data_IF_570055800029
#
_entry.id   IF_570055800029
#
_cell.length_a   1.000
_cell.length_b   1.000
_cell.length_c   1.000
_cell.angle_alpha   90.00
_cell.angle_beta   90.00
_cell.angle_gamma   90.00
#
_symmetry.space_group_name_H-M   'P 1'
#
loop_
_entity.id
_entity.type
_entity.pdbx_description
1 polymer ?
#
# COMPACT_ATOMS: atom_id res chain seq x y z
N UNK A 1 0.58 8.66 -5.47
CA UNK A 1 -0.86 8.53 -5.02
C UNK A 1 -1.66 8.18 -5.05
N UNK A 2 -2.23 7.29 -6.36
CA UNK A 2 -3.06 5.92 -6.48
C UNK A 2 -2.69 4.98 -5.11
N UNK A 3 -1.90 4.63 -4.92
CA UNK A 3 -0.62 3.76 -4.05
C UNK A 3 -1.05 4.52 -2.64
N UNK A 4 -1.10 5.56 -2.62
CA UNK A 4 -1.23 6.14 -1.00
C UNK A 4 -3.05 5.70 -0.65
N UNK A 5 -4.16 6.34 -1.14
CA UNK A 5 -5.33 5.86 -1.47
C UNK A 5 -5.72 4.03 -1.30
N UNK A 6 -5.00 3.92 -2.03
CA UNK A 6 -4.83 2.22 -1.91
C UNK A 6 -4.51 1.51 -0.53
N UNK A 7 -3.43 1.76 -0.14
CA UNK A 7 -2.87 1.59 1.40
C UNK A 7 -3.80 2.10 2.67
N UNK A 8 -4.02 3.61 2.48
CA UNK A 8 -4.65 3.80 3.48
C UNK A 8 -6.17 3.15 3.81
N UNK A 9 -6.90 2.84 2.32
CA UNK A 9 -7.98 2.16 2.26
C UNK A 9 -7.64 0.30 2.58
N UNK A 10 -6.82 -0.19 2.28
CA UNK A 10 -6.49 -1.22 2.69
C UNK A 10 -6.08 -1.48 4.50
N UNK A 11 -5.14 -0.15 4.69
CA UNK A 11 -5.38 -0.25 6.48
C UNK A 11 -6.31 0.24 6.83
N UNK A 12 -7.86 0.71 6.74
CA UNK A 12 -8.71 0.92 7.29
C UNK A 12 -9.46 -0.20 6.61
N UNK A 13 -9.54 -1.53 6.02
CA UNK A 13 -9.97 -2.90 5.53
C UNK A 13 -9.62 -3.68 6.71
N UNK A 14 -8.36 -3.64 7.30
CA UNK A 14 -7.59 -4.38 7.72
C UNK A 14 -8.11 -4.05 9.23
N UNK A 15 -8.45 -2.76 9.76
CA UNK A 15 -8.42 -2.67 10.62
C UNK A 15 -9.73 -2.64 11.68
N UNK A 16 -10.72 -3.21 10.62
CA UNK A 16 -11.98 -3.86 10.78
C UNK A 16 -12.28 -5.23 11.10
N UNK A 17 -10.73 -5.89 10.78
CA UNK A 17 -10.59 -7.57 10.71
C UNK A 17 -10.55 -7.33 12.37
N UNK A 18 -9.06 -6.84 12.92
CA UNK A 18 -9.20 -6.66 14.20
C UNK A 18 -9.70 -6.53 15.42
N UNK A 19 -11.37 -5.76 15.31
CA UNK A 19 -12.36 -5.78 15.83
C UNK A 19 -13.29 -6.73 16.02
N UNK A 20 -13.46 -7.41 15.14
CA UNK A 20 -14.66 -8.42 15.08
C UNK A 20 -13.74 -9.83 16.35
N UNK A 21 -12.93 -9.80 16.91
CA UNK A 21 -12.78 -10.89 17.48
C UNK A 21 -12.65 -11.08 18.95
N UNK A 22 -13.85 -10.96 19.65
CA UNK A 22 -13.68 -11.54 21.26
C UNK A 22 -13.75 -10.97 22.67
N UNK A 23 -13.91 -9.91 22.02
CA UNK A 23 -13.96 -8.61 23.57
C UNK A 23 -14.97 -9.14 24.52
N UNK A 24 -15.75 -9.67 24.31
CA UNK A 24 -16.69 -9.67 25.90
C UNK A 24 -16.63 -10.78 26.67
N UNK A 25 -15.06 -11.34 27.16
CA UNK A 25 -15.15 -12.28 28.24
C UNK A 25 -14.28 -12.02 29.71
N UNK A 26 -13.21 -11.24 29.37
CA UNK A 26 -12.87 -10.54 30.88
C UNK A 26 -12.12 -9.05 31.03
N UNK A 27 -13.21 -8.54 31.74
CA UNK A 27 -12.76 -7.35 32.80
C UNK A 27 -12.80 -6.32 32.34
N UNK A 28 -12.53 -5.02 33.05
CA UNK A 28 -12.35 -3.59 32.86
C UNK A 28 -11.27 -3.14 31.83
N UNK A 29 -12.55 -2.49 30.11
CA UNK A 29 -11.56 -2.25 29.28
C UNK A 29 -10.36 -1.82 29.44
N UNK A 30 -9.93 -0.88 30.44
CA UNK A 30 -8.92 -0.65 30.90
C UNK A 30 -7.62 -1.47 31.12
N UNK A 31 -7.85 -2.36 31.76
CA UNK A 31 -6.86 -3.72 32.23
C UNK A 31 -6.62 -4.28 30.86
N UNK A 32 -7.85 -4.86 30.33
CA UNK A 32 -7.91 -5.59 28.67
C UNK A 32 -6.93 -4.58 27.32
N UNK A 33 -7.14 -3.22 27.62
CA UNK A 33 -6.17 -2.28 26.62
C UNK A 33 -4.86 -2.75 27.17
N UNK A 34 -4.41 -2.25 28.19
CA UNK A 34 -3.05 -2.47 28.79
C UNK A 34 -2.51 -3.82 28.94
N UNK A 35 -3.19 -4.75 29.17
CA UNK A 35 -2.57 -5.88 29.21
C UNK A 35 -2.23 -6.62 27.66
N UNK A 36 -3.49 -6.12 26.52
CA UNK A 36 -3.10 -6.68 25.40
C UNK A 36 -2.11 -5.94 24.60
N UNK A 37 -1.47 -4.95 25.58
CA UNK A 37 -0.35 -3.32 24.66
C UNK A 37 1.08 -4.37 25.65
N UNK A 38 0.99 -4.99 26.13
CA UNK A 38 2.53 -5.88 27.03
C UNK A 38 3.00 -6.38 26.07
N UNK A 39 3.75 -6.32 25.18
CA UNK A 39 4.61 -6.43 24.34
C UNK A 39 5.89 -7.01 24.62
N UNK A 40 6.12 -7.70 25.16
CA UNK A 40 7.46 -8.05 25.42
C UNK A 40 8.70 -8.22 24.31
N UNK A 41 9.04 -7.10 23.80
CA UNK A 41 9.97 -6.91 22.94
C UNK A 41 11.24 -7.30 23.41
N UNK A 42 11.87 -8.71 22.71
CA UNK A 42 12.84 -9.15 23.09
C UNK A 42 14.15 -8.10 22.47
N UNK A 43 15.70 -8.63 22.37
CA UNK A 43 16.46 -7.70 21.50
C UNK A 43 16.53 -8.16 20.01
N UNK A 44 16.35 -9.65 19.98
CA UNK A 44 16.01 -10.27 18.80
C UNK A 44 14.72 -9.47 18.11
N UNK A 45 13.19 -9.20 18.62
CA UNK A 45 12.42 -8.55 17.78
C UNK A 45 13.08 -7.15 17.01
N UNK A 46 14.22 -6.18 18.18
CA UNK A 46 14.32 -4.83 17.83
C UNK A 46 15.10 -5.44 16.42
N UNK A 47 15.75 -6.44 16.30
CA UNK A 47 16.69 -6.77 15.37
C UNK A 47 15.79 -6.71 13.91
N UNK A 48 14.92 -7.79 14.24
CA UNK A 48 13.95 -8.43 13.11
C UNK A 48 13.20 -6.71 12.94
N UNK A 49 12.69 -6.09 13.45
CA UNK A 49 12.10 -4.71 13.24
C UNK A 49 13.13 -3.80 12.37
N UNK A 50 14.20 -4.07 12.41
CA UNK A 50 15.35 -2.92 11.78
C UNK A 50 15.39 -3.65 10.44
N UNK A 51 15.24 -5.01 10.37
CA UNK A 51 15.68 -5.47 9.16
C UNK A 51 14.89 -5.49 8.38
N UNK A 52 13.24 -5.88 8.75
CA UNK A 52 12.14 -5.51 8.10
C UNK A 52 11.73 -3.84 7.61
N UNK A 53 12.12 -3.20 8.86
CA UNK A 53 12.27 -2.18 8.19
C UNK A 53 13.00 -1.20 6.96
N UNK A 54 13.89 -2.05 7.14
CA UNK A 54 15.31 -1.38 5.59
C UNK A 54 14.51 -2.20 4.55
N UNK A 55 14.11 -3.66 4.96
CA UNK A 55 14.00 -4.14 3.62
C UNK A 55 12.26 -3.43 3.06
N UNK A 56 11.40 -3.19 3.95
CA UNK A 56 10.09 -2.02 3.12
C UNK A 56 11.00 -1.08 2.71
N UNK A 57 11.68 -0.14 3.23
CA UNK A 57 12.23 1.45 3.03
C UNK A 57 13.10 1.44 1.74
N UNK A 58 14.06 0.18 0.97
CA UNK A 58 14.31 -0.11 0.07
C UNK A 58 13.37 -0.55 -0.94
N UNK A 59 12.15 -1.92 -0.94
CA UNK A 59 11.55 -2.01 -1.48
C UNK A 59 10.21 -1.65 -2.32
N UNK A 60 9.60 -0.49 -1.11
CA UNK A 60 8.50 0.08 -1.53
C UNK A 60 8.72 1.38 -2.42
N UNK A 61 10.29 2.04 -2.47
CA UNK A 61 10.82 2.58 -3.61
C UNK A 61 10.71 1.97 -5.00
N UNK A 62 11.21 0.53 -5.00
CA UNK A 62 11.17 0.33 -5.92
C UNK A 62 9.78 -0.63 -6.55
N UNK A 63 9.84 -0.74 -7.95
CA UNK A 63 8.61 -1.31 -8.46
C UNK A 63 8.57 -3.15 -8.44
N UNK A 64 9.29 -3.34 -6.93
CA UNK A 64 9.60 -5.01 -7.02
C UNK A 64 8.95 -5.89 -5.92
N UNK A 65 7.30 -5.21 -5.38
CA UNK A 65 6.73 -5.83 -4.19
C UNK A 65 7.16 -5.65 -2.88
N UNK A 66 7.06 -4.64 -2.40
CA UNK A 66 7.41 -4.82 -0.81
C UNK A 66 6.26 -5.82 -0.75
N UNK A 67 5.72 -6.04 0.03
CA UNK A 67 4.65 -7.18 0.05
C UNK A 67 4.77 -7.98 -0.09
N UNK A 68 5.58 -8.45 -1.22
CA UNK A 68 5.88 -10.07 -1.32
C UNK A 68 7.34 -10.29 -0.89
N UNK A 69 8.12 -8.91 -0.61
CA UNK A 69 9.46 -9.15 0.09
C UNK A 69 9.02 -9.43 1.36
N UNK A 70 8.60 -8.92 2.16
CA UNK A 70 7.92 -8.75 3.72
C UNK A 70 7.66 -10.43 3.82
N UNK A 71 6.33 -11.01 2.69
CA UNK A 71 6.11 -12.08 3.51
C UNK A 71 7.22 -13.01 3.35
N UNK A 72 8.23 -12.80 2.13
CA UNK A 72 8.77 -13.65 1.70
C UNK A 72 10.49 -13.41 3.37
N UNK A 73 10.83 -12.35 4.05
CA UNK A 73 11.74 -12.03 4.74
C UNK A 73 10.47 -13.08 6.04
N UNK A 74 9.36 -12.77 6.11
CA UNK A 74 9.09 -13.14 7.55
C UNK A 74 9.29 -15.22 7.62
N UNK A 75 9.32 -15.60 6.84
CA UNK A 75 9.61 -16.71 6.89
C UNK A 75 11.04 -17.43 7.26
N UNK A 76 11.68 -16.28 7.27
CA UNK A 76 13.37 -16.46 7.98
C UNK A 76 13.57 -15.73 9.36
N UNK A 77 12.67 -14.44 9.50
CA UNK A 77 12.95 -13.94 10.35
C UNK A 77 11.49 -13.02 11.29
N UNK A 78 11.28 -14.32 11.55
CA UNK A 78 9.67 -14.32 12.46
C UNK A 78 9.84 -13.22 13.68
N UNK A 79 8.86 -12.26 13.71
CA UNK A 79 9.00 -11.73 15.59
C UNK A 79 8.43 -12.64 16.57
N UNK A 80 8.44 -12.88 17.47
CA UNK A 80 7.98 -14.13 18.44
C UNK A 80 6.54 -13.69 18.55
N UNK A 81 5.84 -13.11 18.01
CA UNK A 81 4.48 -12.41 18.48
C UNK A 81 3.95 -12.34 17.46
N UNK A 82 2.85 -13.39 16.74
CA UNK A 82 2.40 -13.32 15.56
C UNK A 82 1.54 -11.78 15.13
N UNK A 83 0.94 -11.51 16.39
CA UNK A 83 0.05 -10.58 16.26
C UNK A 83 0.87 -9.35 15.69
N UNK A 84 2.32 -8.94 16.63
CA UNK A 84 2.89 -8.09 16.60
C UNK A 84 3.53 -8.02 15.21
N UNK A 85 3.69 -8.98 14.45
CA UNK A 85 4.97 -9.04 13.52
C UNK A 85 3.21 -8.75 12.19
N UNK A 86 2.18 -9.00 12.27
CA UNK A 86 1.00 -8.24 11.65
C UNK A 86 0.47 -6.72 11.56
N UNK A 87 0.72 -6.51 12.94
CA UNK A 87 0.58 -5.05 13.39
C UNK A 87 2.07 -4.16 12.39
N UNK A 88 3.08 -4.48 12.80
CA UNK A 88 4.50 -4.08 12.22
C UNK A 88 4.22 -3.92 10.81
N UNK A 89 4.12 -4.89 9.92
CA UNK A 89 3.88 -4.87 8.52
C UNK A 89 3.29 -3.67 8.43
N UNK A 90 1.79 -3.27 8.90
CA UNK A 90 1.05 -2.36 8.73
C UNK A 90 1.81 -0.74 8.76
N UNK A 91 2.39 -0.63 9.96
CA UNK A 91 2.94 0.32 10.56
C UNK A 91 3.73 0.95 9.68
N UNK A 92 4.40 -0.48 9.46
CA UNK A 92 6.00 0.33 8.77
C UNK A 92 6.02 0.55 6.99
N UNK A 93 4.49 0.42 6.46
CA UNK A 93 3.75 0.39 5.29
C UNK A 93 3.61 2.00 5.66
N UNK A 94 3.02 2.33 6.22
CA UNK A 94 2.45 4.00 6.40
C UNK A 94 3.78 4.48 7.49
N UNK A 95 4.76 3.56 7.34
CA UNK A 95 5.65 5.07 7.66
C UNK A 95 6.37 5.33 6.02
N UNK A 96 6.38 4.29 5.20
CA UNK A 96 6.91 4.75 3.60
C UNK A 96 6.02 5.57 2.80
N UNK A 97 4.83 5.36 3.23
CA UNK A 97 3.72 6.00 2.58
C UNK A 97 3.50 7.47 3.12
N UNK A 98 3.86 7.63 4.60
CA UNK A 98 3.81 8.84 5.46
C UNK A 98 5.66 9.55 4.56
N UNK A 99 6.45 9.08 3.90
CA UNK A 99 7.66 9.53 2.96
C UNK A 99 7.60 10.04 2.45
N UNK A 100 6.87 9.14 1.15
CA UNK A 100 6.27 9.54 -0.10
C UNK A 100 5.32 10.75 -0.12
N UNK A 101 4.50 11.68 0.97
CA UNK A 101 3.12 11.82 1.16
C UNK A 101 4.12 13.71 1.36
N UNK A 102 5.03 13.75 2.28
CA UNK A 102 6.10 14.79 2.71
C UNK A 102 6.70 14.89 2.09
N UNK A 103 7.54 14.05 0.71
CA UNK A 103 8.57 14.57 -0.35
C UNK A 103 7.66 14.71 -1.48
N UNK A 104 6.20 14.19 -2.06
CA UNK A 104 5.63 15.29 -2.87
C UNK A 104 4.41 16.07 -2.57
N UNK A 105 4.29 16.27 -1.07
CA UNK A 105 3.58 17.21 -0.37
C UNK A 105 2.94 18.50 -1.35
N UNK A 106 4.16 18.88 -1.39
CA UNK A 106 3.69 20.73 -2.78
C UNK A 106 3.01 20.24 -3.96
N UNK A 107 3.55 19.15 -4.86
CA UNK A 107 2.32 18.07 -5.91
C UNK A 107 1.05 18.17 -5.82
N UNK A 108 0.63 17.80 -4.11
CA UNK A 108 -0.64 16.58 -3.78
C UNK A 108 -1.28 17.13 -3.28
N UNK A 109 -1.07 18.48 -2.38
CA UNK A 109 -1.72 19.41 -1.49
C UNK A 109 -2.35 20.27 -2.97
N UNK A 110 -3.77 20.34 -2.46
CA UNK A 110 -5.02 21.28 -3.59
C UNK A 110 -4.70 22.72 -3.42
N UNK A 111 -4.73 23.15 -1.76
CA UNK A 111 -4.94 24.39 -1.26
C UNK A 111 -3.44 25.15 -1.51
N UNK A 112 -3.84 26.58 -2.16
CA UNK A 112 -2.94 27.46 -2.24
C UNK A 112 -3.01 28.53 -1.11
N UNK A 113 -2.44 28.31 0.25
CA UNK A 113 -2.60 29.50 0.94
C UNK A 113 -1.64 30.58 1.12
N UNK A 114 -0.52 30.02 0.39
CA UNK A 114 1.01 31.37 0.35
C UNK A 114 0.77 31.38 -1.16
N UNK A 115 1.01 32.86 -1.51
CA UNK A 115 1.74 33.48 -2.98
C UNK A 115 0.45 33.81 -3.87
N UNK A 116 -1.24 34.23 -3.29
CA UNK A 116 -1.90 34.18 -4.08
C UNK A 116 -1.89 35.92 -4.70
N UNK A 117 -2.01 35.81 -5.93
CA UNK A 117 -2.60 37.03 -6.94
C UNK A 117 -4.02 37.40 -6.77
N UNK A 118 -4.15 38.36 -6.78
CA UNK A 118 -5.66 39.00 -6.46
C UNK A 118 -6.42 38.98 -7.87
N UNK A 119 -7.36 37.58 -7.00
CA UNK A 119 -8.45 37.08 -7.88
C UNK A 119 -7.99 35.42 -8.28
N UNK A 120 -7.02 34.91 -7.66
CA UNK A 120 -6.72 33.82 -8.14
C UNK A 120 -7.44 32.60 -6.81
N UNK A 121 -8.04 31.36 -7.10
CA UNK A 121 -8.94 30.55 -6.88
C UNK A 121 -7.94 29.88 -5.34
N UNK A 122 -8.58 29.90 -4.13
CA UNK A 122 -7.91 28.93 -3.38
C UNK A 122 -7.47 27.42 -3.67
N UNK A 123 -8.45 27.11 -4.39
CA UNK A 123 -8.00 25.58 -4.69
C UNK A 123 -7.57 25.46 -6.53
N UNK A 124 -6.50 24.65 -6.22
CA UNK A 124 -6.05 23.98 -7.21
C UNK A 124 -6.40 23.24 -7.78
N UNK A 125 -7.69 23.45 -9.24
CA UNK A 125 -8.66 22.58 -9.94
C UNK A 125 -7.82 21.64 -10.90
N UNK A 126 -6.79 21.05 -11.20
CA UNK A 126 -6.08 20.79 -11.99
C UNK A 126 -5.13 19.70 -10.75
N UNK A 127 -4.78 19.86 -9.41
CA UNK A 127 -4.85 19.06 -8.61
C UNK A 127 -6.05 18.24 -8.03
N UNK A 128 -7.01 18.39 -7.93
CA UNK A 128 -8.61 18.41 -7.56
C UNK A 128 -8.84 17.29 -8.28
N UNK A 129 -8.72 17.79 -10.11
CA UNK A 129 -9.20 16.85 -10.67
C UNK A 129 -8.32 15.64 -10.36
N UNK A 130 -7.10 15.83 -10.23
CA UNK A 130 -6.43 14.49 -10.61
C UNK A 130 -6.86 13.18 -9.06
N UNK A 131 -7.02 14.44 -8.20
CA UNK A 131 -8.04 13.47 -6.73
C UNK A 131 -8.66 12.59 -7.47
N UNK A 132 -9.87 13.70 -7.66
CA UNK A 132 -10.89 12.37 -8.64
C UNK A 132 -10.74 10.89 -9.71
N UNK A 133 -9.22 11.83 -10.41
CA UNK A 133 -9.18 10.61 -11.35
C UNK A 133 -8.52 9.05 -10.16
N UNK A 134 -7.88 9.73 -9.02
CA UNK A 134 -7.31 8.51 -8.26
C UNK A 134 -8.29 7.87 -7.44
N UNK A 135 -9.74 8.65 -7.19
CA UNK A 135 -10.98 7.92 -6.66
C UNK A 135 -11.50 7.14 -7.88
N UNK A 136 -11.81 7.44 -8.64
CA UNK A 136 -11.86 6.71 -10.38
C UNK A 136 -11.48 5.16 -10.21
N UNK A 137 -10.00 5.46 -10.17
CA UNK A 137 -8.25 4.25 -10.20
C UNK A 137 -8.87 3.46 -9.27
N UNK A 138 -9.20 3.72 -8.33
CA UNK A 138 -9.20 3.12 -6.99
C UNK A 138 -10.73 2.36 -6.45
N UNK A 139 -11.62 2.58 -7.14
CA UNK A 139 -12.97 1.69 -7.48
C UNK A 139 -13.20 0.60 -7.88
N UNK A 140 -12.40 -0.38 -8.86
CA UNK A 140 -12.06 -1.38 -8.89
C UNK A 140 -11.70 -2.31 -7.59
N UNK A 141 -10.17 -1.77 -7.26
CA UNK A 141 -9.82 -2.69 -6.49
C UNK A 141 -10.42 -2.69 -5.15
N UNK A 142 -11.17 -1.35 -4.85
CA UNK A 142 -12.34 -1.00 -3.18
C UNK A 142 -13.28 -2.37 -3.37
N UNK A 143 -14.01 -2.31 -4.55
CA UNK A 143 -15.31 -2.83 -4.37
C UNK A 143 -14.39 -4.48 -5.17
N UNK A 144 -13.86 -4.98 -5.38
CA UNK A 144 -13.43 -6.41 -5.43
C UNK A 144 -12.63 -6.63 -3.62
N UNK A 145 -11.61 -5.79 -3.44
CA UNK A 145 -11.57 -5.99 -1.63
C UNK A 145 -12.59 -6.07 -0.54
N UNK A 146 -13.41 -4.82 -0.67
CA UNK A 146 -14.75 -5.33 -0.01
C UNK A 146 -15.80 -6.79 0.16
N UNK A 147 -15.54 -7.39 -1.07
CA UNK A 147 -16.33 -8.25 -1.49
C UNK A 147 -15.75 -9.67 -1.10
N UNK A 148 -14.59 -9.63 -1.19
CA UNK A 148 -13.44 -11.05 -1.65
C UNK A 148 -12.63 -11.00 -0.41
N UNK A 149 -12.64 -10.49 0.24
CA UNK A 149 -11.09 -10.00 0.97
C UNK A 149 -10.83 -11.32 1.73
N UNK A 150 -11.78 -12.35 2.34
CA UNK A 150 -11.13 -13.07 3.01
C UNK A 150 -10.41 -14.63 2.29
N UNK A 151 -11.86 -14.37 0.74
CA UNK A 151 -11.43 -15.52 -0.18
C UNK A 151 -10.11 -15.18 -0.68
N UNK A 152 -9.59 -13.84 -1.07
CA UNK A 152 -8.22 -13.46 -1.23
C UNK A 152 -7.38 -14.05 -0.61
N UNK A 153 -7.17 -13.78 0.33
CA UNK A 153 -6.25 -13.43 1.63
C UNK A 153 -6.05 -15.29 1.92
N UNK A 154 -6.95 -16.31 2.11
CA UNK A 154 -7.09 -17.65 2.08
C UNK A 154 -6.46 -18.34 0.84
N UNK A 155 -6.59 -17.51 -0.45
CA UNK A 155 -6.41 -18.50 -1.48
C UNK A 155 -4.42 -18.01 -1.93
N UNK A 156 -4.38 -16.39 -1.54
CA UNK A 156 -3.04 -15.81 -2.60
C UNK A 156 -2.56 -15.79 -1.52
N UNK A 157 -2.15 -15.28 -0.27
CA UNK A 157 -1.76 -14.94 0.49
C UNK A 157 -0.67 -15.80 1.90
N UNK A 158 -0.10 -16.63 0.65
CA UNK A 158 1.16 -17.92 0.65
C UNK A 158 2.51 -17.89 0.24
N UNK A 159 3.54 -18.00 0.94
CA UNK A 159 4.52 -17.88 0.42
C UNK A 159 4.90 -18.34 -1.16
N UNK A 160 4.47 -19.07 -0.97
CA UNK A 160 4.27 -19.86 -2.87
C UNK A 160 3.97 -19.84 -3.79
N UNK A 161 2.68 -19.05 -3.66
CA UNK A 161 2.11 -18.22 -4.50
C UNK A 161 2.57 -16.77 -4.98
N UNK A 162 2.96 -16.15 -3.57
CA UNK A 162 3.90 -14.62 -3.79
C UNK A 162 5.16 -15.10 -4.55
N UNK A 163 5.87 -16.05 -3.81
CA UNK A 163 7.68 -16.25 -4.83
C UNK A 163 6.94 -16.35 -6.32
N UNK A 164 5.88 -17.24 -6.57
CA UNK A 164 5.56 -17.48 -8.19
C UNK A 164 5.21 -16.21 -8.62
N UNK A 165 4.32 -15.56 -8.16
CA UNK A 165 4.19 -14.20 -8.63
C UNK A 165 5.50 -12.92 -9.03
N UNK A 166 6.18 -13.06 -8.00
CA UNK A 166 7.46 -12.01 -8.12
C UNK A 166 8.17 -12.83 -9.31
N UNK A 167 8.31 -14.18 -9.28
CA UNK A 167 9.17 -14.65 -10.81
C UNK A 167 8.22 -14.35 -11.86
N UNK A 168 7.07 -14.46 -12.43
CA UNK A 168 5.71 -14.20 -13.40
C UNK A 168 5.85 -12.77 -13.66
N UNK A 169 5.46 -11.65 -12.46
CA UNK A 169 5.56 -10.76 -13.13
C UNK A 169 6.83 -9.89 -12.81
N UNK A 170 8.15 -10.39 -12.43
CA UNK A 170 9.44 -9.89 -12.45
C UNK A 170 9.90 -10.04 -14.09
N UNK A 171 9.40 -10.73 -14.67
CA UNK A 171 10.14 -11.30 -15.68
C UNK A 171 9.35 -10.73 -17.30
N UNK A 172 7.60 -10.42 -16.91
CA UNK A 172 6.33 -9.90 -17.70
C UNK A 172 7.23 -8.11 -17.29
N UNK A 173 7.68 -7.88 -16.16
CA UNK A 173 8.42 -6.37 -15.70
C UNK A 173 9.63 -5.95 -16.83
N UNK A 174 10.39 -7.08 -17.25
CA UNK A 174 11.49 -6.86 -18.04
C UNK A 174 10.95 -6.78 -19.46
N UNK A 175 10.27 -7.97 -19.58
CA UNK A 175 9.72 -7.92 -21.16
C UNK A 175 8.96 -6.48 -21.86
N UNK A 176 8.53 -5.84 -21.00
CA UNK A 176 7.44 -4.84 -21.08
C UNK A 176 8.65 -3.25 -20.77
N UNK A 177 9.08 -3.58 -20.32
CA UNK A 177 10.50 -2.42 -20.16
C UNK A 177 10.98 -2.49 -22.01
N UNK A 178 11.71 -4.15 -21.62
CA UNK A 178 12.93 -3.91 -22.97
C UNK A 178 11.50 -3.43 -24.53
N UNK A 179 10.45 -3.51 -24.32
CA UNK A 179 9.43 -3.57 -25.23
C UNK A 179 8.95 -1.65 -25.71
N UNK A 180 8.88 -1.41 -24.40
CA UNK A 180 9.12 0.23 -24.35
C UNK A 180 10.23 1.19 -24.71
N UNK A 181 11.18 0.14 -24.01
CA UNK A 181 12.59 1.62 -24.83
C UNK A 181 12.52 2.28 -25.60
N UNK A 182 13.09 3.11 -25.91
CA UNK A 182 12.84 4.40 -26.78
C UNK A 182 11.72 4.71 -27.29
N UNK A 183 10.51 4.54 -26.91
CA UNK A 183 9.41 4.54 -27.50
C UNK A 183 8.88 6.26 -26.28
N UNK A 184 8.58 7.23 -27.03
CA UNK A 184 8.35 8.53 -26.37
C UNK A 184 6.75 8.04 -25.71
N UNK A 185 6.75 8.63 -23.86
CA UNK A 185 5.08 8.24 -23.70
C UNK A 185 4.42 9.30 -24.18
N UNK A 186 3.13 8.76 -24.25
CA UNK A 186 2.30 9.65 -25.01
C UNK A 186 1.51 10.49 -23.91
N UNK A 187 1.76 10.38 -22.55
CA UNK A 187 0.76 11.05 -21.59
C UNK A 187 2.36 11.67 -20.69
N UNK A 188 2.82 13.04 -20.95
CA UNK A 188 4.07 13.42 -19.68
C UNK A 188 3.65 14.06 -18.46
N UNK A 189 2.79 14.45 -18.44
CA UNK A 189 1.98 15.06 -16.68
C UNK A 189 0.80 14.01 -16.41
N UNK A 190 0.79 13.77 -15.35
CA UNK A 190 -0.19 13.44 -14.34
C UNK A 190 -1.27 13.99 -14.48
N UNK A 191 -1.43 15.22 -14.26
CA UNK A 191 -2.47 16.62 -14.79
C UNK A 191 -3.89 15.98 -16.38
N UNK A 192 -2.49 15.28 -17.38
CA UNK A 192 -3.11 15.01 -18.52
C UNK A 192 -3.70 14.01 -18.51
N UNK A 193 -3.77 12.80 -17.57
CA UNK A 193 -4.11 11.66 -17.35
C UNK A 193 -5.93 11.72 -17.52
N UNK A 194 -6.67 11.01 -18.43
CA UNK A 194 -8.21 10.68 -18.57
C UNK A 194 -9.24 10.07 -17.57
N UNK A 195 -10.18 9.83 -17.74
CA UNK A 195 -10.63 8.73 -17.16
C UNK A 195 -10.95 7.35 -17.46
N UNK A 196 -10.75 7.63 -18.76
CA UNK A 196 -10.34 5.84 -19.30
C UNK A 196 -8.92 5.39 -18.88
N UNK A 197 -8.03 6.04 -18.99
CA UNK A 197 -6.86 5.95 -18.27
C UNK A 197 -6.80 5.32 -17.22
N UNK A 198 -7.01 6.58 -16.32
CA UNK A 198 -7.57 6.25 -15.40
C UNK A 198 -8.32 4.53 -14.62
N UNK A 199 -9.18 4.47 -15.33
CA UNK A 199 -9.78 3.09 -14.78
C UNK A 199 -8.76 2.19 -15.20
N UNK A 200 -8.48 2.55 -16.46
CA UNK A 200 -7.01 1.23 -16.93
C UNK A 200 -6.47 0.91 -15.81
N UNK A 201 -6.00 1.84 -15.39
CA UNK A 201 -4.55 2.06 -13.97
C UNK A 201 -5.16 1.23 -12.85
N UNK A 202 -6.38 1.67 -12.86
CA UNK A 202 -7.36 0.95 -11.51
C UNK A 202 -7.85 -0.21 -11.57
N UNK A 203 -7.89 -1.16 -13.22
CA UNK A 203 -7.64 -2.44 -13.21
C UNK A 203 -6.85 -2.94 -13.15
N UNK A 204 -5.57 -2.15 -13.84
CA UNK A 204 -3.58 -3.10 -13.31
C UNK A 204 -3.81 -2.92 -11.98
N UNK A 205 -4.04 -1.93 -10.83
CA UNK A 205 -4.04 -1.91 -9.44
C UNK A 205 -4.91 -2.88 -8.87
N UNK A 206 -5.84 -3.39 -9.57
CA UNK A 206 -6.82 -4.56 -8.76
C UNK A 206 -6.11 -5.81 -8.78
N UNK A 207 -5.37 -6.11 -9.91
CA UNK A 207 -4.51 -7.05 -10.36
C UNK A 207 -3.96 -7.57 -9.26
N UNK A 208 -2.92 -6.37 -8.58
CA UNK A 208 -2.04 -6.19 -7.53
C UNK A 208 -2.48 -6.21 -6.33
N UNK A 209 -3.62 -6.29 -6.13
CA UNK A 209 -4.45 -6.42 -5.15
C UNK A 209 -4.71 -7.64 -4.63
N UNK A 210 -5.57 -8.64 -6.09
CA UNK A 210 -5.64 -9.91 -5.74
C UNK A 210 -4.52 -10.56 -5.77
N UNK A 211 -3.38 -10.38 -6.17
CA UNK A 211 -2.46 -11.42 -6.07
C UNK A 211 -1.31 -10.74 -5.65
N UNK A 212 -0.76 -10.85 -4.17
CA UNK A 212 0.64 -10.23 -3.64
C UNK A 212 1.73 -10.97 -4.66
N UNK A 213 2.47 -9.90 -4.22
CA UNK A 213 3.95 -10.27 -5.00
C UNK A 213 3.88 -9.03 -6.57
N UNK A 214 2.50 -8.72 -6.80
CA UNK A 214 2.48 -8.08 -8.03
C UNK A 214 2.88 -6.62 -7.49
N UNK A 215 4.06 -5.89 -7.73
CA UNK A 215 3.88 -4.57 -7.32
C UNK A 215 2.93 -3.81 -7.88
N UNK A 216 2.52 -3.09 -7.10
CA UNK A 216 1.42 -2.44 -7.12
C UNK A 216 1.94 -1.10 -7.78
N UNK A 217 2.98 -0.63 -7.44
CA UNK A 217 4.11 0.17 -8.18
C UNK A 217 4.56 0.40 -9.60
N UNK A 218 4.26 -1.00 -10.00
CA UNK A 218 4.41 -1.80 -11.63
C UNK A 218 3.65 -2.32 -12.06
N UNK A 219 2.23 -2.33 -11.82
CA UNK A 219 1.39 -2.34 -12.63
C UNK A 219 1.01 -1.50 -13.16
#
# INVERSE_FOLDING_TARGET
ILFLFYNIFFLFATYDCIETGDVLKYGTVENILLSKWRIKMGIFDVFVAVIWGIVEGITEWLPVSSTGHMILVEEFLKFQDEQFSQMFLVVVQLGAILAVVLLFWSRIWPFRFTKRERGESIIDWKIMQMWFKIIVACLPAAIVGILFDDWIDEVFYNAYVVAGALIVYGILFIIVENWNKGRKPAITSVTEIGYDTALIIGIFQLLAAVVPGTSRSGA
#
